data_IF_994552522817
#
_entry.id   IF_994552522817
#
_cell.length_a   1.000
_cell.length_b   1.000
_cell.length_c   1.000
_cell.angle_alpha   90.00
_cell.angle_beta   90.00
_cell.angle_gamma   90.00
#
_symmetry.space_group_name_H-M   'P 1'
#
loop_
_entity.id
_entity.type
_entity.pdbx_description
1 polymer ?
#
# COMPACT_ATOMS: atom_id res chain seq x y z
N UNK A 1 43.52 -37.91 -13.49
CA UNK A 1 42.35 -38.01 -14.26
C UNK A 1 41.39 -37.02 -13.65
N UNK A 2 40.61 -36.31 -14.50
CA UNK A 2 39.80 -35.26 -14.63
C UNK A 2 38.64 -36.33 -15.15
N UNK A 3 37.28 -35.72 -13.74
CA UNK A 3 36.09 -35.68 -13.93
C UNK A 3 35.26 -34.61 -14.82
N UNK A 4 34.46 -35.24 -16.30
CA UNK A 4 33.97 -33.95 -17.00
C UNK A 4 32.61 -33.84 -16.72
N UNK A 5 32.56 -32.60 -16.69
CA UNK A 5 31.19 -31.65 -16.66
C UNK A 5 29.79 -32.11 -17.84
N UNK A 6 28.87 -32.68 -16.95
CA UNK A 6 27.64 -32.66 -18.57
C UNK A 6 27.37 -31.47 -18.97
N UNK A 7 27.41 -31.55 -19.96
CA UNK A 7 26.82 -30.45 -21.17
C UNK A 7 25.46 -30.89 -21.60
N UNK A 8 24.42 -29.76 -20.86
CA UNK A 8 23.30 -29.94 -21.59
C UNK A 8 22.59 -28.76 -21.38
N UNK A 9 22.38 -27.68 -21.31
CA UNK A 9 21.83 -26.71 -21.16
C UNK A 9 21.61 -26.13 -22.24
N UNK A 10 20.26 -26.86 -22.89
CA UNK A 10 20.01 -25.95 -24.63
C UNK A 10 19.03 -24.98 -24.21
N UNK A 11 19.05 -23.31 -24.74
CA UNK A 11 18.10 -22.61 -24.33
C UNK A 11 17.28 -22.58 -25.26
N UNK A 12 16.07 -22.52 -24.80
CA UNK A 12 14.67 -22.14 -25.64
C UNK A 12 14.78 -21.05 -26.77
N UNK A 13 14.60 -21.32 -27.85
CA UNK A 13 14.60 -21.08 -29.06
C UNK A 13 12.96 -19.75 -28.66
N UNK A 14 13.16 -18.14 -28.68
CA UNK A 14 12.41 -17.49 -28.54
C UNK A 14 11.68 -17.14 -30.50
N UNK A 15 10.67 -17.95 -30.20
CA UNK A 15 9.84 -17.16 -31.71
C UNK A 15 8.52 -16.76 -30.97
N UNK A 16 8.45 -15.69 -30.63
CA UNK A 16 7.10 -14.81 -30.79
C UNK A 16 6.42 -13.93 -31.77
N UNK A 17 5.99 -14.76 -31.91
CA UNK A 17 4.87 -14.65 -33.11
C UNK A 17 3.73 -13.12 -32.52
N UNK A 18 3.74 -11.78 -33.07
CA UNK A 18 3.04 -10.82 -32.76
C UNK A 18 1.89 -11.51 -33.45
N UNK A 19 1.20 -11.33 -32.60
CA UNK A 19 -0.54 -11.44 -33.35
C UNK A 19 -1.26 -10.91 -31.75
N UNK A 20 -1.96 -9.65 -31.34
CA UNK A 20 -2.74 -9.16 -30.19
C UNK A 20 -2.33 -7.84 -30.70
N UNK A 21 -3.04 -7.10 -31.32
CA UNK A 21 -3.21 -5.41 -31.60
C UNK A 21 -3.51 -4.84 -30.00
N UNK A 22 -2.04 -4.24 -29.57
CA UNK A 22 -2.08 -3.43 -28.54
C UNK A 22 -2.18 -1.67 -28.93
N UNK A 23 -3.48 -1.84 -28.63
CA UNK A 23 -3.48 -0.03 -28.51
C UNK A 23 -2.46 0.53 -27.83
N UNK A 24 -1.18 1.18 -28.86
CA UNK A 24 -0.43 2.50 -28.52
C UNK A 24 -1.10 3.36 -27.47
N UNK A 25 -0.74 3.29 -26.15
CA UNK A 25 -1.05 4.36 -25.53
C UNK A 25 -0.49 5.48 -25.83
N UNK A 26 -0.86 6.69 -26.31
CA UNK A 26 0.03 7.70 -27.24
C UNK A 26 1.04 8.31 -26.07
N UNK A 27 2.43 8.21 -26.29
CA UNK A 27 2.87 9.07 -25.46
C UNK A 27 2.93 10.10 -24.49
N UNK A 28 2.80 10.13 -22.90
CA UNK A 28 2.51 10.91 -22.29
C UNK A 28 2.91 12.19 -22.75
N UNK A 29 2.76 13.47 -23.58
CA UNK A 29 3.43 14.78 -23.80
C UNK A 29 3.87 15.34 -22.29
N UNK A 30 5.19 15.59 -22.37
CA UNK A 30 5.65 16.51 -21.23
C UNK A 30 4.76 17.80 -20.92
N UNK A 31 4.87 17.95 -22.02
CA UNK A 31 3.76 19.01 -21.53
C UNK A 31 2.44 19.38 -20.62
N UNK A 32 1.60 17.66 -20.98
CA UNK A 32 0.67 17.19 -20.44
C UNK A 32 0.98 17.26 -19.06
N UNK A 33 2.06 16.64 -18.40
CA UNK A 33 2.76 16.53 -17.23
C UNK A 33 2.38 18.13 -16.41
N UNK A 34 3.24 18.28 -17.55
CA UNK A 34 3.60 20.17 -16.39
C UNK A 34 2.58 21.05 -16.55
N UNK A 35 1.15 20.92 -17.44
CA UNK A 35 0.29 21.29 -16.83
C UNK A 35 -0.48 20.81 -15.73
N UNK A 36 -0.79 19.57 -15.67
CA UNK A 36 -1.44 19.15 -15.01
C UNK A 36 -0.78 19.35 -13.37
N UNK A 37 0.71 19.62 -13.49
CA UNK A 37 1.35 19.79 -12.15
C UNK A 37 0.85 21.11 -11.72
N UNK A 38 1.15 21.91 -12.65
CA UNK A 38 0.83 23.68 -12.53
C UNK A 38 -1.06 23.39 -11.87
N UNK A 39 -1.77 23.16 -12.62
CA UNK A 39 -2.96 23.19 -12.31
C UNK A 39 -3.04 22.09 -10.78
N UNK A 40 -2.29 21.15 -10.42
CA UNK A 40 -2.46 20.65 -8.56
C UNK A 40 -2.07 21.91 -7.94
N UNK A 41 -0.64 22.56 -8.42
CA UNK A 41 0.13 23.41 -7.51
C UNK A 41 -1.40 24.79 -7.25
N UNK A 42 -1.73 25.20 -8.03
CA UNK A 42 -2.58 26.39 -8.05
C UNK A 42 -3.75 25.71 -7.74
N UNK A 43 -4.32 24.61 -7.64
CA UNK A 43 -5.76 24.13 -6.82
C UNK A 43 -5.07 24.45 -5.06
N UNK A 44 -3.97 23.41 -4.83
CA UNK A 44 -3.28 23.54 -3.59
C UNK A 44 -3.46 24.74 -2.73
N UNK A 45 -2.83 25.81 -3.67
CA UNK A 45 -3.29 27.32 -2.92
C UNK A 45 -4.29 27.68 -3.07
N UNK A 46 -4.90 27.81 -4.38
CA UNK A 46 -6.40 28.28 -3.95
C UNK A 46 -7.24 27.81 -2.94
N UNK A 47 -7.38 26.73 -2.64
CA UNK A 47 -7.43 25.83 -1.41
C UNK A 47 -7.21 26.13 0.30
N UNK A 48 -5.73 26.44 0.22
CA UNK A 48 -5.36 26.50 1.37
C UNK A 48 -5.67 28.43 1.64
N UNK A 49 -5.73 28.69 0.87
CA UNK A 49 -5.99 30.47 0.86
C UNK A 49 -7.47 30.51 1.33
N UNK A 50 -8.55 29.79 0.19
CA UNK A 50 -9.87 29.74 1.00
C UNK A 50 -10.42 29.34 2.20
N UNK A 51 -9.56 28.31 2.61
CA UNK A 51 -10.05 27.80 3.62
C UNK A 51 -9.28 28.35 4.92
N UNK A 52 -8.15 29.14 4.85
CA UNK A 52 -7.78 29.59 5.71
C UNK A 52 -8.40 30.93 5.89
N UNK A 53 -8.83 31.64 4.73
CA UNK A 53 -10.23 32.71 4.82
C UNK A 53 -11.26 32.56 5.30
N UNK A 54 -11.76 31.48 5.06
CA UNK A 54 -12.82 31.02 5.69
C UNK A 54 -12.80 31.04 7.34
N UNK A 55 -11.62 30.22 7.46
CA UNK A 55 -11.62 29.83 8.88
C UNK A 55 -11.26 31.30 10.21
N UNK A 56 -10.36 31.76 9.23
CA UNK A 56 -10.24 33.46 9.63
C UNK A 56 -11.44 34.12 9.95
N UNK A 57 -12.37 34.15 8.85
CA UNK A 57 -13.68 34.57 8.92
C UNK A 57 -14.47 33.94 10.36
N UNK A 58 -14.97 32.54 9.96
CA UNK A 58 -15.40 32.08 11.43
C UNK A 58 -14.82 32.48 12.29
N UNK A 59 -13.43 32.30 12.96
CA UNK A 59 -13.38 32.77 14.21
C UNK A 59 -13.14 34.41 13.99
N UNK A 60 -13.52 35.13 13.41
CA UNK A 60 -13.57 36.32 13.85
C UNK A 60 -15.05 36.40 14.26
N UNK A 61 -16.10 35.90 13.07
CA UNK A 61 -17.62 35.78 13.38
C UNK A 61 -17.88 35.31 14.88
N UNK A 62 -17.05 34.65 15.24
CA UNK A 62 -16.78 33.84 16.74
C UNK A 62 -16.52 34.85 17.35
N UNK A 63 -15.59 35.71 16.93
CA UNK A 63 -14.86 36.17 18.70
C UNK A 63 -16.10 37.43 18.59
N UNK A 64 -16.03 38.18 17.55
CA UNK A 64 -17.29 39.45 17.55
C UNK A 64 -18.41 39.27 18.11
N UNK A 65 -19.30 38.06 18.12
CA UNK A 65 -20.38 37.22 18.58
C UNK A 65 -20.08 36.62 19.97
N UNK A 66 -19.42 36.91 20.79
CA UNK A 66 -19.45 36.99 22.39
C UNK A 66 -20.61 36.69 23.33
N UNK A 67 -21.50 35.50 22.72
CA UNK A 67 -22.60 35.60 23.42
C UNK A 67 -22.81 35.44 24.85
N UNK A 68 -23.74 35.99 25.32
CA UNK A 68 -23.82 35.99 27.06
C UNK A 68 -24.21 34.57 27.34
N UNK A 69 -24.69 33.60 26.23
CA UNK A 69 -25.15 32.74 27.12
C UNK A 69 -24.41 31.00 26.07
N UNK A 70 -24.31 30.13 26.69
CA UNK A 70 -23.91 28.64 26.68
C UNK A 70 -24.11 28.22 25.13
N UNK A 71 -25.80 28.23 24.93
CA UNK A 71 -26.64 27.71 23.76
C UNK A 71 -25.95 28.47 22.37
N UNK A 72 -25.28 29.87 22.50
CA UNK A 72 -25.25 30.67 21.78
C UNK A 72 -23.81 29.93 20.88
N UNK A 73 -22.83 29.80 22.43
CA UNK A 73 -21.72 29.05 21.63
C UNK A 73 -21.93 27.92 21.00
N UNK A 74 -22.27 27.02 21.63
CA UNK A 74 -22.80 25.75 20.98
C UNK A 74 -22.85 25.99 19.52
N UNK A 75 -24.08 26.50 19.71
CA UNK A 75 -24.57 26.80 18.29
C UNK A 75 -23.69 27.36 17.04
N UNK A 76 -22.77 28.66 17.66
CA UNK A 76 -21.29 29.15 16.90
C UNK A 76 -20.58 27.78 16.79
N UNK A 77 -19.99 27.02 17.33
CA UNK A 77 -19.07 25.42 16.89
C UNK A 77 -19.74 24.91 16.32
N UNK A 78 -21.07 24.97 16.42
CA UNK A 78 -21.40 23.85 15.49
C UNK A 78 -21.63 24.26 13.86
N UNK A 79 -22.19 25.48 14.00
CA UNK A 79 -22.04 26.16 12.74
C UNK A 79 -20.57 26.38 11.95
N UNK A 80 -19.71 26.71 12.69
CA UNK A 80 -18.25 26.72 12.43
C UNK A 80 -17.91 25.27 11.70
N UNK A 81 -18.31 24.11 12.57
CA UNK A 81 -17.54 22.97 11.98
C UNK A 81 -18.61 22.56 10.75
N UNK A 82 -19.85 22.72 10.41
CA UNK A 82 -20.92 22.69 9.89
C UNK A 82 -19.94 23.50 8.06
N UNK A 83 -19.82 24.47 8.58
CA UNK A 83 -19.28 25.75 7.20
C UNK A 83 -17.81 25.11 6.85
N UNK A 84 -17.02 24.43 7.65
CA UNK A 84 -15.81 24.10 7.82
C UNK A 84 -16.02 22.19 6.48
N UNK A 85 -17.04 21.26 6.83
CA UNK A 85 -17.83 20.88 5.93
C UNK A 85 -17.95 20.82 5.25
N UNK A 86 -18.69 21.94 4.33
CA UNK A 86 -19.50 22.73 3.31
C UNK A 86 -18.67 23.01 2.86
N UNK A 87 -17.23 23.82 3.28
CA UNK A 87 -16.44 24.02 2.20
C UNK A 87 -15.63 23.27 2.08
N UNK A 88 -15.40 21.89 2.51
CA UNK A 88 -14.44 20.88 2.06
C UNK A 88 -15.26 19.82 1.25
N UNK A 89 -16.44 19.49 1.21
CA UNK A 89 -17.81 19.44 0.37
C UNK A 89 -17.67 19.83 -1.28
N UNK A 90 -18.17 21.33 -0.65
CA UNK A 90 -17.82 22.17 -2.02
C UNK A 90 -16.22 22.33 -2.80
N UNK A 91 -15.40 22.02 -2.13
CA UNK A 91 -14.45 21.86 -2.88
C UNK A 91 -13.57 20.56 -3.32
N UNK A 92 -14.21 19.84 -2.70
CA UNK A 92 -14.23 18.01 -3.19
C UNK A 92 -14.69 17.90 -4.89
N UNK A 93 -16.39 18.86 -4.83
CA UNK A 93 -17.34 18.92 -5.66
C UNK A 93 -16.43 19.73 -7.00
N UNK A 94 -15.73 21.04 -6.69
CA UNK A 94 -14.73 21.62 -7.68
C UNK A 94 -13.46 20.91 -8.30
N UNK A 95 -13.18 19.79 -7.40
CA UNK A 95 -12.17 19.10 -7.69
C UNK A 95 -12.45 18.21 -8.73
N UNK A 96 -13.54 17.63 -8.71
CA UNK A 96 -14.30 16.45 -9.17
C UNK A 96 -14.28 17.05 -10.81
N UNK A 97 -15.17 18.58 -10.50
CA UNK A 97 -15.69 19.33 -12.13
C UNK A 97 -14.04 19.64 -12.61
N UNK A 98 -13.02 20.19 -12.36
CA UNK A 98 -11.75 20.14 -12.63
C UNK A 98 -11.29 19.05 -13.54
N UNK A 99 -12.04 18.22 -12.86
CA UNK A 99 -11.01 16.76 -13.55
C UNK A 99 -10.46 16.25 -13.02
N UNK A 100 -9.72 16.45 -11.48
CA UNK A 100 -9.08 15.43 -10.55
C UNK A 100 -9.65 14.88 -10.25
N UNK A 101 -10.30 13.36 -11.00
CA UNK A 101 -10.90 12.36 -10.81
C UNK A 101 -10.27 11.63 -9.54
N UNK A 102 -8.80 11.79 -9.19
CA UNK A 102 -8.84 11.06 -7.99
C UNK A 102 -9.16 11.46 -6.27
N UNK A 103 -9.53 10.38 -5.88
CA UNK A 103 -10.44 10.71 -4.81
C UNK A 103 -8.76 10.69 -3.48
N UNK A 104 -7.37 10.32 -4.00
CA UNK A 104 -6.31 10.75 -3.09
C UNK A 104 -6.03 12.22 -3.14
N UNK A 105 -5.94 12.68 -4.06
CA UNK A 105 -5.86 14.30 -4.31
C UNK A 105 -6.65 15.19 -3.22
N UNK A 106 -7.80 14.55 -2.93
CA UNK A 106 -9.52 15.23 -1.60
C UNK A 106 -8.95 14.67 -0.58
N UNK A 107 -8.39 13.61 -0.34
CA UNK A 107 -7.58 13.05 0.96
C UNK A 107 -6.64 13.59 1.30
N UNK A 108 -5.51 13.89 0.43
CA UNK A 108 -4.50 14.66 0.65
C UNK A 108 -4.51 16.20 1.26
N UNK A 109 -5.61 16.95 0.54
CA UNK A 109 -5.85 18.36 0.78
C UNK A 109 -6.86 18.48 2.05
N UNK A 110 -7.35 17.44 2.44
CA UNK A 110 -8.05 17.40 3.53
C UNK A 110 -7.29 17.30 4.88
N UNK A 111 -6.07 16.27 4.67
CA UNK A 111 -5.21 16.24 5.62
C UNK A 111 -4.61 17.22 5.76
N UNK A 112 -3.58 18.34 4.85
CA UNK A 112 -3.15 19.05 4.86
C UNK A 112 -3.56 20.19 5.26
N UNK A 113 -4.80 20.62 5.45
CA UNK A 113 -5.39 21.42 6.03
C UNK A 113 -5.93 21.40 7.31
N UNK A 114 -6.12 20.04 7.41
CA UNK A 114 -6.32 19.62 8.92
C UNK A 114 -5.15 20.44 9.84
N UNK A 115 -4.25 19.83 9.42
CA UNK A 115 -2.84 19.97 9.97
C UNK A 115 -2.45 21.33 10.10
N UNK A 116 -2.83 22.44 9.35
CA UNK A 116 -2.71 23.25 8.91
C UNK A 116 -3.43 24.56 9.07
N UNK A 117 -4.99 24.08 9.76
CA UNK A 117 -5.50 25.45 9.75
C UNK A 117 -6.26 24.91 11.12
N UNK A 118 -6.25 23.96 12.22
CA UNK A 118 -6.64 23.93 12.62
C UNK A 118 -5.72 23.88 14.12
N UNK A 119 -4.49 23.82 13.21
CA UNK A 119 -3.18 24.54 14.25
C UNK A 119 -3.06 25.88 14.34
N UNK A 120 -3.32 26.35 13.21
CA UNK A 120 -3.32 28.25 13.39
C UNK A 120 -4.32 28.73 14.31
N UNK A 121 -5.75 28.15 14.03
CA UNK A 121 -6.85 28.41 14.67
C UNK A 121 -6.70 27.79 16.23
N UNK A 122 -6.24 27.20 16.43
CA UNK A 122 -5.56 26.74 17.56
C UNK A 122 -5.16 27.51 18.34
N UNK A 123 -4.14 28.33 18.16
CA UNK A 123 -3.12 29.45 18.20
C UNK A 123 -3.48 30.71 18.32
N UNK A 124 -4.49 31.00 18.18
CA UNK A 124 -5.14 31.88 17.82
C UNK A 124 -6.11 31.75 18.71
N UNK A 125 -7.02 31.28 18.99
CA UNK A 125 -7.88 30.69 20.09
C UNK A 125 -7.51 30.95 21.25
N UNK A 126 -5.84 30.31 21.98
CA UNK A 126 -5.05 30.24 22.75
C UNK A 126 -4.76 31.41 23.36
N UNK A 127 -4.40 32.58 21.94
CA UNK A 127 -3.20 33.68 22.38
C UNK A 127 -4.43 34.58 22.77
N UNK A 128 -5.73 34.33 22.37
CA UNK A 128 -6.73 35.35 22.80
C UNK A 128 -7.04 34.98 24.17
N UNK A 129 -7.74 33.78 24.43
CA UNK A 129 -8.06 33.15 25.58
C UNK A 129 -7.30 33.33 27.06
N UNK A 130 -6.13 33.92 26.38
CA UNK A 130 -4.71 33.97 28.00
C UNK A 130 -5.18 35.40 28.51
N UNK A 131 -5.54 36.20 27.89
CA UNK A 131 -5.97 37.23 28.53
C UNK A 131 -7.09 37.22 29.36
N UNK A 132 -8.43 36.42 29.18
CA UNK A 132 -9.73 36.13 29.79
C UNK A 132 -9.22 35.10 30.60
N UNK A 133 -8.84 33.97 30.23
CA UNK A 133 -8.78 32.83 31.28
C UNK A 133 -7.83 32.00 31.32
N UNK A 134 -6.38 31.85 32.07
CA UNK A 134 -5.38 30.99 31.50
C UNK A 134 -5.77 29.92 31.69
N UNK A 135 -6.62 28.96 32.60
CA UNK A 135 -6.95 27.83 32.17
C UNK A 135 -7.29 27.18 31.13
N UNK A 136 -8.09 28.22 30.25
CA UNK A 136 -8.80 27.92 29.15
C UNK A 136 -7.44 28.40 27.53
N UNK A 137 -7.08 29.11 28.00
CA UNK A 137 -5.74 29.37 27.07
C UNK A 137 -4.74 28.01 27.23
N UNK A 138 -4.53 27.43 28.74
CA UNK A 138 -3.67 26.55 28.18
C UNK A 138 -4.25 24.71 27.55
N UNK A 139 -5.42 24.60 27.86
CA UNK A 139 -6.31 23.88 26.97
C UNK A 139 -5.92 23.49 26.02
N UNK A 140 -6.46 25.10 25.22
CA UNK A 140 -6.16 25.72 23.35
C UNK A 140 -4.84 25.39 23.13
N UNK A 141 -4.10 25.44 24.12
CA UNK A 141 -2.27 25.23 24.07
C UNK A 141 -2.01 24.25 24.11
N UNK A 142 -2.60 23.12 24.57
CA UNK A 142 -2.60 21.01 24.09
C UNK A 142 -3.08 21.27 22.88
N UNK A 143 -4.10 21.74 21.78
CA UNK A 143 -3.89 21.04 20.53
C UNK A 143 -3.15 21.32 19.88
N UNK A 144 -2.57 22.34 19.56
CA UNK A 144 -1.78 22.38 18.64
C UNK A 144 -0.29 21.49 18.77
N UNK A 145 -0.15 21.32 20.11
CA UNK A 145 0.88 20.22 20.54
C UNK A 145 0.53 18.53 20.05
N UNK A 146 -0.67 18.40 20.38
CA UNK A 146 -0.96 17.33 20.16
C UNK A 146 -1.55 16.96 18.83
N UNK A 147 -1.91 17.96 18.04
CA UNK A 147 -1.98 18.30 16.42
C UNK A 147 -0.06 18.03 15.69
N UNK A 148 0.98 18.72 16.36
CA UNK A 148 2.15 18.43 15.72
C UNK A 148 2.72 17.37 16.40
N UNK A 149 2.35 16.75 17.33
CA UNK A 149 2.89 15.21 17.59
C UNK A 149 2.24 14.36 16.72
N UNK A 150 0.96 14.36 16.42
CA UNK A 150 0.26 13.31 15.48
C UNK A 150 0.56 13.68 13.81
N UNK A 151 1.11 14.65 13.92
CA UNK A 151 1.85 15.04 12.56
C UNK A 151 3.32 14.78 11.99
N UNK A 152 3.97 14.59 13.34
CA UNK A 152 5.34 14.11 13.32
C UNK A 152 5.40 12.78 13.10
N UNK A 153 4.08 11.54 14.36
CA UNK A 153 3.77 10.37 14.15
C UNK A 153 3.66 10.04 12.79
N UNK A 154 2.61 10.85 12.59
CA UNK A 154 1.88 10.25 10.83
C UNK A 154 2.80 10.56 9.61
N UNK A 155 3.55 11.38 9.30
CA UNK A 155 4.06 11.62 8.54
C UNK A 155 5.56 11.48 8.37
N UNK A 156 6.06 11.02 9.85
CA UNK A 156 7.72 11.09 9.81
C UNK A 156 7.96 9.84 10.48
N UNK A 157 7.46 9.37 11.49
CA UNK A 157 8.24 8.40 12.31
C UNK A 157 7.54 7.33 11.79
N UNK A 158 6.20 7.13 11.57
CA UNK A 158 5.74 5.62 11.44
C UNK A 158 5.70 5.38 9.72
N UNK A 159 6.04 6.24 9.01
CA UNK A 159 5.89 5.50 7.73
C UNK A 159 7.27 4.67 7.57
N UNK A 160 8.08 4.75 8.00
CA UNK A 160 9.72 4.23 8.18
C UNK A 160 10.03 3.41 9.51
N UNK A 161 8.71 3.32 10.70
CA UNK A 161 8.47 2.51 11.43
C UNK A 161 8.26 0.54 11.49
N UNK A 162 9.30 0.32 10.60
CA UNK A 162 9.29 -0.96 10.20
C UNK A 162 9.11 -2.15 11.22
N UNK A 163 7.72 -3.26 11.11
CA UNK A 163 7.72 -3.96 11.79
C UNK A 163 8.00 -5.21 10.79
N UNK A 164 7.69 -6.50 11.78
CA UNK A 164 8.19 -7.64 11.22
C UNK A 164 7.01 -8.52 12.25
N UNK A 165 6.07 -8.79 11.26
CA UNK A 165 5.03 -9.75 12.08
C UNK A 165 5.42 -11.06 11.38
N UNK A 166 5.02 -12.13 12.55
CA UNK A 166 4.86 -13.62 12.23
C UNK A 166 3.78 -13.95 12.74
N UNK A 167 2.89 -14.71 11.76
CA UNK A 167 1.59 -15.55 12.06
C UNK A 167 1.95 -17.07 11.83
N UNK A 168 1.33 -17.62 12.46
CA UNK A 168 1.60 -19.22 12.04
C UNK A 168 -0.04 -19.48 11.53
N UNK A 169 0.72 -20.40 11.02
CA UNK A 169 -0.90 -21.00 9.85
C UNK A 169 -0.38 -23.04 10.18
N UNK A 170 -1.34 -23.21 10.31
CA UNK A 170 -1.50 -24.78 10.73
C UNK A 170 -2.61 -25.54 8.93
N UNK A 171 -1.65 -25.87 8.03
CA UNK A 171 -2.09 -27.11 6.69
C UNK A 171 -2.12 -28.30 6.83
N UNK A 172 -1.41 -28.99 8.09
CA UNK A 172 -1.12 -30.35 8.02
C UNK A 172 -2.07 -31.06 8.54
N UNK A 173 -3.31 -30.49 8.68
CA UNK A 173 -4.03 -31.71 8.81
C UNK A 173 -4.21 -32.64 10.44
N UNK A 174 -3.86 -33.75 10.37
CA UNK A 174 -3.86 -34.71 11.77
C UNK A 174 -2.17 -34.81 12.14
N UNK A 175 -1.39 -34.93 10.74
CA UNK A 175 0.09 -35.07 11.18
C UNK A 175 0.91 -34.27 10.61
N UNK A 176 1.57 -33.39 11.05
CA UNK A 176 2.71 -32.18 9.84
C UNK A 176 3.71 -33.18 9.41
N UNK A 177 3.66 -32.59 8.24
CA UNK A 177 5.07 -33.62 7.50
C UNK A 177 6.17 -32.65 7.14
N UNK A 178 6.30 -31.12 7.70
CA UNK A 178 7.16 -30.26 7.78
C UNK A 178 6.72 -28.45 8.36
N UNK A 179 7.82 -27.76 8.04
CA UNK A 179 7.52 -26.29 8.58
C UNK A 179 8.07 -25.57 7.27
N UNK A 180 7.20 -24.99 6.75
CA UNK A 180 7.61 -23.95 5.45
C UNK A 180 7.74 -22.40 6.22
N UNK A 181 8.91 -21.67 5.88
CA UNK A 181 9.31 -20.30 6.49
C UNK A 181 9.15 -19.37 5.25
N UNK A 182 7.85 -18.64 5.03
CA UNK A 182 7.51 -18.13 4.10
C UNK A 182 7.33 -16.36 4.36
N UNK A 183 8.50 -15.58 3.74
CA UNK A 183 8.54 -14.00 3.90
C UNK A 183 7.51 -13.88 2.59
N UNK A 184 6.28 -13.18 3.44
CA UNK A 184 5.61 -12.18 2.46
C UNK A 184 5.93 -10.92 1.79
N UNK A 185 6.44 -10.10 1.65
CA UNK A 185 6.86 -8.88 1.12
C UNK A 185 6.02 -7.85 0.37
N UNK A 186 5.01 -6.86 0.26
CA UNK A 186 4.76 -6.22 -0.78
C UNK A 186 5.08 -4.64 -0.60
N UNK A 187 4.56 -4.25 -1.87
CA UNK A 187 4.52 -2.66 -1.84
C UNK A 187 5.24 -1.52 -1.42
N UNK A 188 6.70 -2.34 -1.45
CA UNK A 188 7.68 -0.82 -1.08
C UNK A 188 7.56 0.09 -1.81
N UNK A 189 6.92 0.38 -3.46
CA UNK A 189 6.60 1.30 -3.74
C UNK A 189 6.98 2.71 -3.27
N UNK A 190 8.35 2.69 -3.25
CA UNK A 190 9.46 3.66 -3.09
C UNK A 190 9.46 4.88 -3.82
N UNK A 191 9.89 5.81 -3.83
CA UNK A 191 10.33 7.28 -5.01
C UNK A 191 12.02 6.94 -5.06
N UNK A 192 12.68 6.51 -4.05
CA UNK A 192 14.18 6.19 -4.40
C UNK A 192 14.49 5.08 -3.49
N UNK A 193 15.62 4.50 -3.59
CA UNK A 193 16.03 3.62 -2.91
C UNK A 193 17.46 4.19 -1.91
N UNK A 194 16.80 4.32 -0.44
CA UNK A 194 17.45 5.09 0.81
C UNK A 194 17.65 3.96 1.51
N UNK A 195 18.36 4.61 2.97
CA UNK A 195 18.51 3.55 4.22
C UNK A 195 17.61 2.63 4.17
N UNK A 196 16.64 3.35 4.60
CA UNK A 196 15.22 2.93 5.04
C UNK A 196 14.91 1.59 4.15
N UNK A 197 14.75 1.14 2.68
CA UNK A 197 14.85 0.18 1.70
C UNK A 197 15.85 -0.48 1.96
N UNK A 198 17.16 -0.18 1.92
CA UNK A 198 18.30 -0.88 2.17
C UNK A 198 17.77 -2.06 3.76
N UNK A 199 17.63 -1.41 5.11
CA UNK A 199 17.09 -2.04 6.41
C UNK A 199 16.34 -3.07 5.79
N UNK A 200 15.04 -2.83 5.09
CA UNK A 200 14.10 -3.49 4.99
C UNK A 200 14.91 -5.22 4.26
N UNK A 201 15.52 -4.96 3.38
CA UNK A 201 16.11 -5.94 2.12
C UNK A 201 17.21 -6.71 3.40
N UNK A 202 17.73 -5.97 4.61
CA UNK A 202 18.47 -6.73 5.54
C UNK A 202 17.59 -7.18 6.23
N UNK A 203 16.26 -6.94 7.04
CA UNK A 203 15.93 -7.63 7.59
C UNK A 203 15.02 -8.55 7.38
N UNK A 204 14.55 -8.76 5.77
CA UNK A 204 14.40 -9.37 5.21
C UNK A 204 15.33 -11.02 4.89
N UNK A 205 16.56 -10.48 4.97
CA UNK A 205 17.56 -11.74 4.68
C UNK A 205 17.83 -12.13 6.30
N UNK A 206 17.45 -11.43 7.21
CA UNK A 206 17.98 -12.09 8.85
C UNK A 206 17.22 -12.70 9.23
N UNK A 207 15.58 -12.75 8.98
CA UNK A 207 14.56 -13.93 8.78
C UNK A 207 14.80 -15.26 8.42
N UNK A 208 16.11 -15.29 7.39
CA UNK A 208 16.54 -16.70 6.98
C UNK A 208 15.13 -17.18 6.28
N UNK A 209 14.30 -16.93 5.21
CA UNK A 209 13.24 -17.39 5.06
C UNK A 209 13.22 -18.78 4.21
N UNK A 210 12.50 -20.14 3.84
CA UNK A 210 13.00 -20.93 3.04
C UNK A 210 12.26 -20.17 1.96
N UNK A 211 11.05 -19.65 1.44
CA UNK A 211 10.51 -19.34 0.63
C UNK A 211 10.10 -17.62 0.38
N UNK A 212 10.49 -16.84 -0.42
CA UNK A 212 10.12 -15.33 -0.79
C UNK A 212 9.10 -15.19 -1.34
N UNK A 213 8.00 -14.67 -1.48
CA UNK A 213 7.31 -13.96 -2.34
C UNK A 213 6.67 -12.47 -2.11
N UNK A 214 6.75 -11.96 -3.19
CA UNK A 214 6.50 -10.66 -3.78
C UNK A 214 4.92 -10.38 -4.19
N UNK A 215 4.19 -9.37 -3.69
CA UNK A 215 3.09 -9.36 -4.40
C UNK A 215 2.94 -7.71 -4.91
N UNK A 216 4.01 -7.54 -5.39
CA UNK A 216 4.12 -6.66 -6.18
C UNK A 216 3.98 -4.74 -5.76
N UNK A 217 4.37 -3.71 -6.62
CA UNK A 217 4.22 -2.57 -6.72
C UNK A 217 5.76 -2.17 -5.87
N UNK A 218 6.46 -2.44 -6.59
CA UNK A 218 7.95 -2.28 -6.12
C UNK A 218 8.61 -0.70 -5.92
N UNK A 219 8.77 0.10 -7.51
CA UNK A 219 8.91 1.53 -6.95
C UNK A 219 8.16 2.49 -8.44
N UNK A 220 7.98 3.60 -7.41
CA UNK A 220 6.84 4.57 -7.77
C UNK A 220 7.38 5.79 -7.75
N UNK A 221 8.62 6.73 -8.47
CA UNK A 221 9.02 7.60 -8.20
C UNK A 221 8.32 8.84 -9.25
N UNK A 222 8.29 9.53 -8.06
CA UNK A 222 7.23 11.32 -9.10
C UNK A 222 7.71 11.75 -9.67
N UNK A 223 8.93 12.40 -9.09
CA UNK A 223 9.99 13.15 -10.12
C UNK A 223 11.79 12.96 -10.64
N UNK A 224 12.20 13.02 -9.20
CA UNK A 224 13.75 12.38 -9.49
C UNK A 224 14.12 11.42 -8.26
N UNK A 225 14.70 10.63 -8.10
CA UNK A 225 15.32 9.63 -9.53
C UNK A 225 14.21 9.54 -10.73
N UNK A 226 14.57 8.95 -11.94
CA UNK A 226 14.08 8.77 -12.76
C UNK A 226 13.50 7.15 -12.68
N UNK A 227 12.26 6.73 -12.86
CA UNK A 227 11.40 4.89 -12.37
C UNK A 227 13.04 4.10 -13.25
N UNK A 228 13.45 4.66 -14.42
CA UNK A 228 14.72 3.44 -14.82
C UNK A 228 15.83 3.48 -13.70
N UNK A 229 16.26 4.91 -13.03
CA UNK A 229 17.20 4.86 -11.86
C UNK A 229 16.82 4.31 -11.06
N UNK A 230 15.89 4.20 -10.30
CA UNK A 230 15.20 3.68 -9.44
C UNK A 230 15.14 2.22 -8.86
N UNK A 231 14.60 1.57 -10.48
CA UNK A 231 14.60 0.04 -10.54
C UNK A 231 16.10 -0.42 -10.46
N UNK A 232 16.82 0.45 -11.09
CA UNK A 232 18.80 -0.34 -11.28
C UNK A 232 19.06 -0.23 -9.90
N UNK A 233 18.87 0.87 -9.12
CA UNK A 233 19.07 0.49 -7.45
C UNK A 233 18.12 -0.52 -6.87
N UNK A 234 17.14 -0.87 -7.10
CA UNK A 234 16.52 -1.58 -6.06
C UNK A 234 17.05 -2.84 -6.58
N UNK A 235 17.21 -3.13 -8.30
CA UNK A 235 18.11 -4.37 -8.69
C UNK A 235 19.49 -4.22 -7.91
N UNK A 236 20.52 -3.26 -8.10
CA UNK A 236 21.59 -3.10 -7.23
C UNK A 236 21.34 -3.91 -5.97
N UNK A 237 20.45 -3.42 -5.07
CA UNK A 237 20.65 -3.37 -3.63
C UNK A 237 20.04 -5.04 -3.62
N UNK A 238 19.44 -5.83 -3.90
CA UNK A 238 18.82 -7.34 -4.58
C UNK A 238 20.28 -8.14 -4.77
N UNK A 239 20.81 -7.46 -5.55
CA UNK A 239 21.86 -7.95 -6.07
C UNK A 239 23.21 -8.62 -4.91
N UNK A 240 23.33 -7.00 -4.29
CA UNK A 240 24.58 -7.46 -3.41
C UNK A 240 23.94 -7.61 -2.29
N UNK A 241 22.61 -8.18 -1.82
CA UNK A 241 22.08 -8.68 -0.58
C UNK A 241 20.40 -9.95 -0.85
N UNK A 242 21.55 -10.44 -1.64
CA UNK A 242 20.03 -11.87 -1.60
C UNK A 242 19.72 -12.26 -0.60
N UNK A 243 18.75 -12.82 -0.38
CA UNK A 243 17.98 -13.57 0.77
C UNK A 243 18.12 -14.94 1.04
N UNK A 244 18.77 -15.23 -0.06
CA UNK A 244 19.48 -17.19 -0.28
C UNK A 244 17.92 -17.98 0.22
N UNK A 245 17.19 -17.85 -0.12
CA UNK A 245 15.69 -18.78 0.48
C UNK A 245 16.13 -19.94 -0.42
N UNK A 246 16.07 -20.92 0.22
CA UNK A 246 16.34 -22.13 0.08
C UNK A 246 15.27 -22.39 -1.35
N UNK A 247 14.21 -22.21 -1.25
CA UNK A 247 12.95 -22.51 -2.16
C UNK A 247 12.84 -21.55 -3.52
N UNK A 248 14.22 -20.42 -3.41
CA UNK A 248 13.91 -19.22 -3.92
C UNK A 248 13.16 -17.91 -3.68
N UNK A 249 12.80 -17.03 -4.54
CA UNK A 249 12.16 -15.62 -4.41
C UNK A 249 11.53 -15.80 -5.69
N UNK A 250 10.16 -15.47 -5.60
CA UNK A 250 9.35 -14.87 -6.52
C UNK A 250 8.42 -13.71 -6.44
N UNK A 251 7.92 -13.56 -7.48
CA UNK A 251 7.15 -12.03 -7.49
C UNK A 251 6.32 -11.87 -8.58
N UNK A 252 5.23 -10.77 -7.74
CA UNK A 252 4.19 -11.28 -9.30
C UNK A 252 4.10 -9.29 -9.54
N UNK A 253 3.70 -9.55 -10.81
CA UNK A 253 3.20 -7.72 -11.35
C UNK A 253 2.16 -7.01 -10.16
N UNK A 254 2.40 -5.89 -9.62
CA UNK A 254 1.67 -4.98 -9.28
C UNK A 254 0.66 -3.70 -9.99
N UNK A 255 0.08 -2.82 -9.46
CA UNK A 255 -0.36 -1.89 -10.25
C UNK A 255 0.32 -0.53 -11.01
N UNK A 256 1.50 -0.43 -10.20
CA UNK A 256 2.67 0.69 -10.70
C UNK A 256 3.80 -0.09 -11.20
N UNK A 257 3.87 -1.14 -11.60
CA UNK A 257 4.97 -1.85 -12.13
C UNK A 257 5.00 -2.18 -14.09
N UNK A 258 5.06 -0.81 -14.37
CA UNK A 258 4.91 -0.66 -15.51
C UNK A 258 5.86 -1.59 -16.61
N UNK A 259 7.02 -1.37 -16.13
CA UNK A 259 8.54 -1.78 -16.94
C UNK A 259 8.43 -3.47 -16.44
N UNK A 260 7.11 -4.27 -16.07
CA UNK A 260 7.58 -5.79 -15.80
C UNK A 260 7.67 -6.19 -16.73
N UNK A 261 9.02 -7.25 -17.03
CA UNK A 261 9.23 -8.08 -15.80
C UNK A 261 10.45 -7.46 -15.17
N UNK A 262 11.24 -6.43 -15.92
CA UNK A 262 12.50 -5.83 -15.89
C UNK A 262 12.67 -4.99 -14.53
N UNK A 263 11.96 -4.96 -13.62
CA UNK A 263 11.86 -4.24 -12.28
C UNK A 263 12.70 -5.16 -11.63
N UNK A 264 12.73 -6.71 -11.89
CA UNK A 264 13.48 -7.63 -11.13
C UNK A 264 14.79 -8.36 -11.85
N UNK A 265 14.49 -8.10 -12.98
CA UNK A 265 15.07 -8.69 -14.11
C UNK A 265 16.88 -9.12 -13.32
N UNK A 266 17.85 -9.86 -13.69
CA UNK A 266 18.89 -10.29 -13.66
C UNK A 266 19.14 -10.44 -11.53
N UNK A 267 18.44 -10.16 -11.08
CA UNK A 267 18.31 -10.81 -9.14
C UNK A 267 17.84 -11.97 -9.24
N UNK A 268 17.81 -12.28 -7.65
CA UNK A 268 17.31 -13.81 -7.52
C UNK A 268 15.55 -14.23 -7.78
N UNK A 269 15.24 -13.08 -7.56
CA UNK A 269 13.83 -12.97 -8.04
C UNK A 269 12.84 -13.59 -9.29
N UNK A 270 12.41 -14.64 -9.00
CA UNK A 270 11.49 -15.28 -10.73
C UNK A 270 10.33 -14.07 -10.85
N UNK A 271 9.97 -13.77 -11.73
CA UNK A 271 8.55 -13.46 -12.46
C UNK A 271 8.02 -13.92 -12.28
N UNK A 272 6.59 -14.14 -11.43
CA UNK A 272 5.62 -15.27 -12.12
C UNK A 272 4.53 -15.31 -12.17
N UNK A 273 4.04 -13.56 -12.72
CA UNK A 273 2.70 -13.17 -13.10
C UNK A 273 2.55 -13.96 -14.01
N UNK A 274 0.78 -14.72 -14.06
CA UNK A 274 0.56 -15.50 -15.39
C UNK A 274 1.42 -16.79 -15.48
N UNK A 275 1.78 -17.38 -14.26
CA UNK A 275 2.58 -18.94 -14.32
C UNK A 275 2.27 -19.12 -13.28
N UNK A 276 2.64 -20.79 -12.73
CA UNK A 276 3.02 -21.42 -11.81
C UNK A 276 4.06 -22.17 -11.98
N UNK A 277 4.45 -22.51 -10.79
CA UNK A 277 5.70 -23.22 -10.40
C UNK A 277 4.91 -24.31 -9.74
N UNK A 278 5.79 -25.56 -9.52
CA UNK A 278 5.89 -26.68 -8.73
C UNK A 278 7.62 -26.97 -7.67
N UNK A 279 7.47 -26.37 -6.40
CA UNK A 279 8.68 -26.43 -6.04
C UNK A 279 8.21 -27.56 -4.81
N UNK A 280 9.47 -29.01 -4.73
CA UNK A 280 9.67 -29.91 -3.85
C UNK A 280 10.04 -29.30 -2.34
N UNK A 281 9.05 -29.65 -1.17
CA UNK A 281 9.40 -29.10 0.41
C UNK A 281 10.24 -30.53 1.14
N UNK A 282 10.39 -30.08 1.81
CA UNK A 282 11.15 -30.98 2.59
C UNK A 282 9.95 -32.15 2.74
N UNK A 283 10.51 -33.41 3.45
CA UNK A 283 9.37 -34.64 3.21
C UNK A 283 9.06 -34.90 2.21
N UNK A 284 9.31 -34.20 0.92
CA UNK A 284 7.96 -34.98 -0.10
C UNK A 284 7.28 -34.57 -0.69
N UNK A 285 6.67 -33.77 -0.02
CA UNK A 285 5.15 -33.07 -0.53
C UNK A 285 5.55 -31.65 -1.26
N UNK A 286 5.01 -31.55 -3.06
CA UNK A 286 4.94 -30.60 -3.67
C UNK A 286 3.98 -29.26 -3.03
N UNK A 287 4.59 -28.11 -3.51
CA UNK A 287 3.87 -26.61 -3.03
C UNK A 287 3.89 -26.71 -4.75
N UNK A 288 2.63 -26.15 -5.24
CA UNK A 288 2.13 -25.54 -6.35
C UNK A 288 2.03 -23.88 -6.19
N UNK A 289 2.87 -23.01 -6.70
CA UNK A 289 2.52 -21.66 -6.35
C UNK A 289 2.26 -21.02 -7.97
N UNK A 290 1.19 -20.43 -7.81
CA UNK A 290 0.37 -19.58 -8.73
C UNK A 290 0.33 -17.98 -8.82
N UNK A 291 1.16 -17.63 -9.83
CA UNK A 291 1.45 -16.07 -9.78
C UNK A 291 0.59 -15.33 -10.94
N UNK A 292 -0.72 -14.50 -10.18
CA UNK A 292 -1.70 -13.95 -11.10
C UNK A 292 -0.96 -13.04 -12.10
N UNK A 293 -1.84 -12.49 -12.97
CA UNK A 293 -1.78 -11.08 -13.49
C UNK A 293 -2.18 -10.55 -13.29
N UNK A 294 -2.62 -9.12 -12.89
CA UNK A 294 -3.12 -7.99 -12.27
C UNK A 294 -4.77 -7.75 -12.67
N UNK A 295 -5.13 -8.55 -14.11
CA UNK A 295 -6.46 -8.31 -14.26
C UNK A 295 -6.99 -9.83 -13.61
N UNK A 296 -6.67 -10.47 -13.51
CA UNK A 296 -7.41 -11.84 -12.71
C UNK A 296 -6.84 -11.24 -11.05
N UNK A 297 -6.21 -10.66 -10.82
CA UNK A 297 -5.87 -10.35 -9.06
C UNK A 297 -6.96 -9.46 -9.01
N UNK A 298 -7.02 -8.42 -9.85
CA UNK A 298 -8.46 -7.21 -9.54
C UNK A 298 -10.00 -8.45 -9.37
N UNK A 299 -10.41 -9.56 -10.16
CA UNK A 299 -11.07 -10.21 -9.98
C UNK A 299 -11.82 -10.39 -11.38
N UNK A 300 -10.92 -9.73 -12.67
CA UNK A 300 -12.01 -9.83 -14.04
C UNK A 300 -11.75 -10.64 -14.90
N UNK A 301 -11.03 -11.98 -14.43
CA UNK A 301 -10.92 -12.82 -15.28
C UNK A 301 -11.02 -14.34 -14.70
N UNK A 302 -12.05 -14.48 -14.21
CA UNK A 302 -12.36 -15.94 -13.16
C UNK A 302 -11.88 -17.48 -14.33
N UNK A 303 -12.15 -16.91 -15.86
CA UNK A 303 -11.81 -18.34 -16.35
C UNK A 303 -9.85 -18.50 -16.61
N UNK A 304 -9.29 -17.84 -16.28
CA UNK A 304 -7.98 -17.85 -16.76
C UNK A 304 -7.79 -18.22 -14.76
N UNK A 305 -8.55 -17.75 -14.15
CA UNK A 305 -8.12 -18.36 -12.76
C UNK A 305 -8.27 -19.93 -12.68
N UNK A 306 -9.49 -19.98 -12.67
CA UNK A 306 -10.36 -21.38 -12.98
C UNK A 306 -9.15 -22.62 -13.98
N UNK A 307 -8.47 -22.41 -14.49
CA UNK A 307 -7.34 -22.64 -15.71
C UNK A 307 -6.45 -22.48 -14.92
N UNK A 308 -5.23 -21.63 -14.62
CA UNK A 308 -4.02 -21.91 -13.91
C UNK A 308 -4.68 -23.08 -12.29
N UNK A 309 -5.67 -22.68 -11.88
CA UNK A 309 -6.12 -23.73 -10.66
C UNK A 309 -5.83 -25.05 -11.19
N UNK A 310 -6.49 -25.53 -12.44
CA UNK A 310 -6.60 -26.34 -13.44
C UNK A 310 -8.00 -27.61 -11.87
N UNK A 311 -7.30 -28.95 -12.40
CA UNK A 311 -7.79 -29.79 -11.45
C UNK A 311 -7.31 -29.95 -9.92
N UNK A 312 -7.60 -30.42 -9.05
CA UNK A 312 -7.44 -30.30 -7.33
C UNK A 312 -6.26 -31.68 -7.75
N UNK A 313 -5.18 -31.59 -6.98
CA UNK A 313 -4.18 -32.41 -6.78
C UNK A 313 -4.30 -32.55 -5.24
N UNK A 314 -4.33 -33.39 -4.22
CA UNK A 314 -4.64 -33.69 -2.76
C UNK A 314 -2.98 -33.55 -2.21
N UNK A 315 -2.01 -34.01 -2.96
CA UNK A 315 -1.21 -34.69 -2.75
C UNK A 315 0.24 -33.03 -2.87
N UNK A 316 -0.46 -32.08 -3.12
CA UNK A 316 0.15 -30.57 -3.01
C UNK A 316 -0.62 -29.97 -2.33
N UNK A 317 -0.10 -29.09 -2.35
CA UNK A 317 -0.41 -27.60 -1.65
C UNK A 317 -0.15 -26.63 -2.27
N UNK A 318 -1.40 -25.91 -2.49
CA UNK A 318 -2.00 -24.95 -3.69
C UNK A 318 -1.72 -23.46 -3.39
N UNK A 319 -0.74 -22.37 -3.55
CA UNK A 319 -0.71 -21.16 -3.04
C UNK A 319 -1.02 -20.01 -3.80
N UNK A 320 -1.90 -18.96 -4.12
CA UNK A 320 -2.24 -18.45 -4.88
C UNK A 320 -1.22 -16.57 -4.53
N UNK A 321 -1.06 -16.33 -5.43
CA UNK A 321 -0.06 -14.60 -4.93
C UNK A 321 -1.04 -13.91 -6.66
N UNK A 322 -1.62 -12.60 -5.54
CA UNK A 322 -1.96 -11.56 -6.46
C UNK A 322 -1.41 -11.05 -6.29
N UNK A 323 -1.43 -9.68 -6.51
CA UNK A 323 -1.28 -8.01 -5.92
C UNK A 323 -2.05 -7.56 -5.30
N UNK A 324 -3.94 -7.63 -6.25
CA UNK A 324 -5.42 -6.95 -5.22
C UNK A 324 -5.91 -8.02 -5.13
N UNK A 325 -6.06 -8.20 -3.69
CA UNK A 325 -6.72 -9.38 -2.90
C UNK A 325 -8.28 -9.55 -3.34
N UNK A 326 -8.93 -9.17 -4.12
CA UNK A 326 -10.24 -9.08 -5.05
C UNK A 326 -10.83 -10.38 -5.20
N UNK A 327 -9.04 -11.14 -5.84
CA UNK A 327 -9.27 -12.44 -6.43
C UNK A 327 -10.25 -13.73 -5.65
N UNK A 328 -10.06 -12.91 -4.44
CA UNK A 328 -9.94 -14.66 -3.32
C UNK A 328 -11.75 -14.87 -3.25
N UNK A 329 -12.71 -13.72 -3.44
CA UNK A 329 -13.83 -14.12 -3.58
C UNK A 329 -13.91 -14.82 -4.90
N UNK A 330 -13.09 -15.00 -6.24
CA UNK A 330 -13.68 -16.10 -7.11
C UNK A 330 -12.73 -17.41 -7.08
N UNK A 331 -12.15 -17.30 -5.60
CA UNK A 331 -11.29 -18.84 -5.71
C UNK A 331 -12.30 -19.78 -4.82
N UNK A 332 -13.32 -19.53 -4.23
CA UNK A 332 -14.70 -20.79 -3.60
C UNK A 332 -15.24 -21.60 -5.26
N UNK A 333 -15.16 -22.83 -4.96
CA UNK A 333 -15.68 -23.72 -5.75
C UNK A 333 -14.86 -23.59 -7.51
N UNK A 334 -13.52 -22.62 -7.12
CA UNK A 334 -12.61 -23.13 -8.61
C UNK A 334 -11.92 -24.25 -8.29
N UNK A 335 -11.43 -24.75 -7.06
CA UNK A 335 -10.32 -25.81 -6.98
C UNK A 335 -10.02 -25.60 -5.54
N UNK A 336 -8.75 -26.40 -5.08
CA UNK A 336 -8.09 -26.32 -3.48
C UNK A 336 -7.09 -25.20 -3.37
N UNK A 337 -7.37 -24.15 -2.71
CA UNK A 337 -6.14 -23.26 -2.52
C UNK A 337 -6.08 -23.64 -0.97
N UNK A 338 -4.54 -23.60 -0.54
CA UNK A 338 -4.26 -23.55 0.96
C UNK A 338 -4.05 -22.25 1.43
N UNK A 339 -3.80 -20.95 0.62
CA UNK A 339 -3.54 -19.73 0.65
C UNK A 339 -3.44 -19.51 -0.01
N UNK A 340 -4.20 -17.99 0.39
CA UNK A 340 -4.27 -16.96 -0.96
C UNK A 340 -2.69 -15.59 0.04
N UNK A 341 -2.10 -15.35 -0.90
CA UNK A 341 -1.25 -13.94 -0.86
C UNK A 341 -1.99 -12.83 -1.61
N UNK A 342 -1.58 -11.47 -0.99
CA UNK A 342 -1.99 -10.31 -1.31
C UNK A 342 -1.27 -9.28 -1.10
N UNK A 343 -1.63 -8.14 -1.75
CA UNK A 343 -0.70 -6.54 -1.02
C UNK A 343 -2.31 -5.92 -1.38
N UNK A 344 -1.52 -4.50 -2.27
CA UNK A 344 -1.84 -3.54 -3.00
C UNK A 344 -3.40 -2.28 -2.16
N UNK A 345 -3.18 -2.70 -0.75
CA UNK A 345 -4.27 -2.22 0.21
C UNK A 345 -3.36 -1.06 1.18
N UNK A 346 -2.22 -1.10 1.40
CA UNK A 346 -0.97 -0.53 2.10
C UNK A 346 -2.15 -0.74 4.07
N UNK A 347 -2.62 -1.94 4.12
CA UNK A 347 -3.98 -1.67 5.52
C UNK A 347 -4.47 -0.79 5.39
N UNK A 348 -4.85 0.34 4.28
CA UNK A 348 -5.73 1.63 4.89
C UNK A 348 -4.56 2.67 4.41
N UNK A 349 -3.54 2.71 5.10
CA UNK A 349 -2.45 3.75 5.83
C UNK A 349 -2.86 4.56 6.85
N UNK A 350 -4.21 4.58 7.23
CA UNK A 350 -4.50 5.00 8.38
C UNK A 350 -5.85 4.39 8.92
N UNK A 351 -5.61 3.74 9.75
CA UNK A 351 -6.26 3.27 10.94
C UNK A 351 -6.90 4.31 11.93
N UNK A 352 -8.05 4.28 12.09
CA UNK A 352 -8.62 4.75 13.26
C UNK A 352 -9.17 3.80 14.33
N UNK A 353 -8.54 3.78 15.28
CA UNK A 353 -8.80 3.03 16.63
C UNK A 353 -10.23 2.87 16.47
N UNK A 354 -10.53 1.64 17.04
CA UNK A 354 -12.21 0.84 16.77
C UNK A 354 -13.08 1.15 15.29
N UNK A 355 -12.63 1.90 14.47
CA UNK A 355 -13.50 2.24 12.89
C UNK A 355 -12.65 1.05 11.92
N UNK A 356 -11.45 1.38 11.67
CA UNK A 356 -10.14 0.90 10.94
C UNK A 356 -9.72 1.49 9.97
N UNK A 357 -9.71 0.88 8.73
CA UNK A 357 -9.16 1.41 8.11
C UNK A 357 -10.45 2.43 6.96
N UNK A 358 -10.40 3.37 6.88
CA UNK A 358 -11.54 4.77 6.64
C UNK A 358 -11.72 4.19 4.75
N UNK A 359 -10.24 3.76 4.13
CA UNK A 359 -10.20 3.87 2.99
C UNK A 359 -8.96 2.42 2.76
N UNK A 360 -9.66 1.52 1.72
CA UNK A 360 -8.64 0.64 1.33
C UNK A 360 -8.24 -0.14 0.01
N UNK A 361 -8.68 1.02 -0.72
CA UNK A 361 -8.79 0.71 -2.62
C UNK A 361 -9.30 -1.05 -2.52
N UNK A 362 -10.10 -1.49 -2.01
CA UNK A 362 -10.51 -2.69 -2.73
C UNK A 362 -11.94 -3.20 -2.01
N UNK A 363 -12.31 -3.92 -2.98
CA UNK A 363 -13.92 -4.46 -2.59
C UNK A 363 -14.47 -5.04 -1.41
N UNK A 364 -13.58 -5.25 -0.84
CA UNK A 364 -13.27 -6.29 0.10
C UNK A 364 -13.95 -5.23 1.20
N UNK A 365 -14.55 -6.39 2.73
CA UNK A 365 -14.88 -5.71 3.94
C UNK A 365 -13.50 -5.16 4.81
N UNK A 366 -13.46 -4.32 5.02
CA UNK A 366 -12.37 -3.82 6.00
C UNK A 366 -11.07 -4.67 6.82
N UNK A 367 -12.00 -5.90 7.37
CA UNK A 367 -11.52 -6.43 8.11
C UNK A 367 -9.94 -7.76 7.11
N UNK A 368 -10.12 -7.21 5.89
CA UNK A 368 -8.96 -7.92 4.97
C UNK A 368 -8.22 -6.28 4.37
N UNK A 369 -8.24 -5.44 5.16
CA UNK A 369 -6.99 -4.61 4.68
C UNK A 369 -5.78 -4.98 5.07
N UNK A 370 -5.29 -6.11 5.99
CA UNK A 370 -4.34 -6.52 5.97
C UNK A 370 -4.01 -7.57 7.43
N UNK A 371 -3.44 -8.26 7.26
CA UNK A 371 -3.09 -9.65 8.14
C UNK A 371 -3.74 -10.83 7.48
N UNK A 372 -3.24 -12.01 8.29
CA UNK A 372 -4.13 -12.99 8.43
C UNK A 372 -5.44 -13.23 8.60
N UNK A 373 -6.08 -13.64 7.53
CA UNK A 373 -7.78 -13.31 7.31
C UNK A 373 -8.48 -15.15 7.18
N UNK A 374 -9.61 -15.09 7.30
CA UNK A 374 -10.00 -16.41 6.29
C UNK A 374 -11.65 -15.90 5.36
N UNK A 375 -11.22 -16.43 3.92
CA UNK A 375 -12.26 -16.22 2.95
C UNK A 375 -12.87 -17.13 2.65
N UNK A 376 -14.30 -17.69 3.23
CA UNK A 376 -14.94 -18.88 2.28
C UNK A 376 -13.97 -20.28 2.94
N UNK A 377 -13.55 -20.79 4.08
CA UNK A 377 -12.54 -21.65 4.71
C UNK A 377 -11.38 -21.34 3.75
N UNK A 378 -10.73 -20.06 2.99
CA UNK A 378 -9.39 -19.81 2.62
C UNK A 378 -8.67 -19.37 3.05
N UNK A 379 -7.45 -19.50 3.78
CA UNK A 379 -6.71 -18.66 4.58
C UNK A 379 -6.17 -17.61 3.35
N UNK A 380 -6.15 -16.41 3.93
CA UNK A 380 -5.85 -15.47 2.98
C UNK A 380 -4.93 -13.83 3.94
N UNK A 381 -3.32 -13.94 3.63
CA UNK A 381 -2.51 -12.87 4.18
C UNK A 381 -2.30 -11.85 3.20
N UNK A 382 -2.76 -10.55 3.55
CA UNK A 382 -3.06 -8.97 3.00
C UNK A 382 -2.10 -8.31 3.62
N UNK A 383 -0.72 -8.21 3.33
CA UNK A 383 0.46 -7.34 3.66
C UNK A 383 -0.31 -6.09 3.96
N UNK A 384 -0.04 -4.70 4.62
CA UNK A 384 -0.31 -3.75 4.64
C UNK A 384 1.19 -2.77 4.35
N UNK A 385 1.63 -3.82 3.70
CA UNK A 385 2.54 -3.07 3.28
C UNK A 385 4.25 -2.40 3.42
N UNK A 386 5.30 -2.36 2.60
CA UNK A 386 6.71 -1.92 3.27
C UNK A 386 6.61 -0.03 2.87
N UNK A 387 5.65 0.16 1.71
CA UNK A 387 6.14 1.55 1.78
C UNK A 387 4.89 2.38 1.45
N UNK A 388 4.60 3.53 0.65
CA UNK A 388 2.79 4.14 0.89
C UNK A 388 3.06 4.36 -0.55
N UNK A 389 1.54 4.44 -1.00
CA UNK A 389 0.96 4.73 -2.40
C UNK A 389 1.53 5.96 -2.26
N UNK A 390 2.15 6.41 -3.95
CA UNK A 390 2.32 7.72 -3.66
C UNK A 390 1.46 8.40 -4.61
N UNK A 391 1.90 9.27 -5.42
CA UNK A 391 1.49 9.91 -6.16
C UNK A 391 0.54 11.34 -5.77
N UNK A 392 -0.78 11.36 -5.93
CA UNK A 392 -1.42 12.10 -5.32
C UNK A 392 -2.58 11.79 -3.99
N UNK A 393 -1.66 10.72 -3.34
CA UNK A 393 -2.17 10.24 -1.78
C UNK A 393 -1.70 11.06 -1.10
N UNK A 394 -1.92 10.88 0.42
CA UNK A 394 -1.33 11.66 1.28
C UNK A 394 0.00 10.10 1.64
N UNK A 395 0.92 11.13 1.83
CA UNK A 395 2.71 10.48 2.32
C UNK A 395 2.02 10.09 3.88
N UNK A 396 1.54 9.43 4.05
CA UNK A 396 1.04 9.21 5.81
C UNK A 396 0.99 8.00 6.35
N UNK A 397 1.41 7.33 6.80
CA UNK A 397 0.83 6.06 7.88
C UNK A 397 0.39 6.44 9.38
N UNK A 398 -0.77 6.13 9.92
CA UNK A 398 -0.98 6.18 10.95
C UNK A 398 -1.81 5.33 12.03
N UNK A 399 -1.40 4.31 12.84
CA UNK A 399 -1.62 3.59 13.24
C UNK A 399 -1.67 2.00 12.21
N UNK A 400 -1.03 2.05 11.16
CA UNK A 400 -0.71 1.35 10.02
C UNK A 400 0.79 1.41 9.91
N UNK A 401 1.73 0.72 10.90
CA UNK A 401 2.87 0.57 9.93
C UNK A 401 3.49 -0.21 8.91
N UNK A 402 4.60 0.22 8.27
CA UNK A 402 4.95 -0.70 7.27
C UNK A 402 5.56 -2.03 7.83
N UNK A 403 4.65 -3.34 7.04
CA UNK A 403 5.16 -4.25 7.61
C UNK A 403 6.33 -5.58 6.59
N UNK A 404 7.12 -6.34 6.77
CA UNK A 404 7.32 -7.53 6.58
C UNK A 404 6.81 -8.40 7.12
N UNK A 405 6.44 -9.64 6.89
CA UNK A 405 5.51 -10.70 7.35
C UNK A 405 6.40 -11.71 6.79
N UNK A 406 6.47 -12.84 8.47
CA UNK A 406 6.72 -14.46 8.24
C UNK A 406 5.92 -15.20 8.40
N UNK A 407 5.21 -16.02 7.53
CA UNK A 407 4.37 -16.99 7.73
C UNK A 407 4.82 -18.13 8.12
N UNK A 408 4.82 -18.61 9.19
CA UNK A 408 5.67 -20.43 9.45
C UNK A 408 4.25 -20.93 9.44
N UNK A 409 4.43 -21.78 9.14
CA UNK A 409 3.29 -22.80 8.27
C UNK A 409 3.67 -24.02 8.43
N UNK A 410 3.39 -24.79 9.04
CA UNK A 410 3.00 -25.95 9.25
C UNK A 410 2.25 -26.88 7.86
N UNK A 411 2.90 -28.25 7.48
CA UNK A 411 2.09 -28.62 6.56
C UNK A 411 2.19 -30.81 6.57
#
# INVERSE_FOLDING_TARGET
>A
MAAERPSSWRRPHNSWREEGGWRRHAPCNAATVLTRSGQFVVTCIVFHVGTLALSVYSARAWLARRARRTVDRVRTLVLGAASLLLAIAAWAALCSLLGTRSGFTVLRLVSQALFSEMLLLSVLVATREFRSSPKRALAFAAIPLGLLGTYWEAYHREPTALEVRTHELDLSGRVPLGRLRLLHLSDLQCDQIGPYEARVIEEARRLKPDLVVWTGDYVQPRLKPSRAETEARFREILGRRPTQATLGSYAVRGDVDVNWPHVVAGTEIVALSGRSIRLELPGGRALRLIGLHPGTSRGHDVLELARMLGAANDAELTFVVGHNPAFVRQLPGLGRVDLALAGHTHGGQVVIPFFGAPYTKSPLPRRYASGLNEFAGIPIHVSAGIGMERGSAPQVRFFCPPEICLLEIRY
#
